data_IF_800766728551
#
_entry.id   IF_800766728551
#
_cell.length_a   1.000
_cell.length_b   1.000
_cell.length_c   1.000
_cell.angle_alpha   90.00
_cell.angle_beta   90.00
_cell.angle_gamma   90.00
#
_symmetry.space_group_name_H-M   'P 1'
#
loop_
_entity.id
_entity.type
_entity.pdbx_description
1 polymer ?
#
# COMPACT_ATOMS: atom_id res chain seq x y z
N UNK A 1 -36.60 -21.61 -30.17
CA UNK A 1 -36.10 -20.98 -28.93
C UNK A 1 -34.59 -20.62 -29.17
N UNK A 2 -34.72 -19.41 -28.72
CA UNK A 2 -33.02 -18.42 -28.30
C UNK A 2 -32.51 -18.93 -27.22
N UNK A 3 -31.38 -20.19 -27.27
CA UNK A 3 -30.53 -19.77 -26.73
C UNK A 3 -29.63 -18.67 -26.18
N UNK A 4 -30.07 -18.24 -25.03
CA UNK A 4 -29.08 -17.04 -24.13
C UNK A 4 -27.66 -17.96 -23.54
N UNK A 5 -26.82 -17.62 -24.54
CA UNK A 5 -25.86 -17.66 -23.96
C UNK A 5 -25.49 -17.10 -22.62
N UNK A 6 -25.03 -17.51 -22.00
CA UNK A 6 -24.90 -17.04 -19.93
C UNK A 6 -23.85 -16.16 -20.62
N UNK A 7 -24.30 -14.69 -19.69
CA UNK A 7 -23.33 -14.21 -19.98
C UNK A 7 -22.39 -14.16 -18.86
N UNK A 8 -20.99 -14.36 -19.62
CA UNK A 8 -19.72 -14.61 -18.88
C UNK A 8 -19.78 -13.16 -17.96
N UNK A 9 -20.02 -13.22 -16.31
CA UNK A 9 -19.60 -12.29 -15.64
C UNK A 9 -17.72 -11.85 -15.37
N UNK A 10 -17.28 -10.84 -15.26
CA UNK A 10 -15.92 -10.55 -15.50
C UNK A 10 -15.45 -10.59 -14.18
N UNK A 11 -14.09 -10.77 -13.72
CA UNK A 11 -13.79 -10.42 -11.96
C UNK A 11 -14.06 -9.67 -11.83
N UNK A 12 -14.72 -8.19 -11.98
CA UNK A 12 -14.86 -7.39 -11.43
C UNK A 12 -16.65 -6.88 -10.90
N UNK A 13 -17.49 -8.03 -11.54
CA UNK A 13 -18.91 -8.66 -11.35
C UNK A 13 -18.71 -9.29 -9.91
N UNK A 14 -17.54 -10.47 -10.31
CA UNK A 14 -17.81 -11.23 -9.06
C UNK A 14 -17.20 -10.73 -7.58
N UNK A 15 -16.35 -9.91 -8.04
CA UNK A 15 -15.95 -9.48 -6.59
C UNK A 15 -16.28 -8.21 -6.24
N UNK A 16 -17.21 -7.33 -6.76
CA UNK A 16 -18.62 -6.11 -6.14
C UNK A 16 -19.50 -7.22 -5.47
N UNK A 17 -19.99 -8.51 -5.91
CA UNK A 17 -21.25 -8.98 -5.08
C UNK A 17 -20.07 -9.86 -3.53
N UNK A 18 -19.39 -9.89 -3.67
CA UNK A 18 -18.00 -11.03 -2.59
C UNK A 18 -18.18 -9.44 -1.58
N UNK A 19 -18.38 -8.23 -2.21
CA UNK A 19 -18.06 -7.01 -1.46
C UNK A 19 -16.59 -6.67 -1.38
N UNK A 20 -16.29 -6.96 -2.44
CA UNK A 20 -14.83 -5.88 -2.53
C UNK A 20 -14.93 -4.88 -2.78
N UNK A 21 -13.94 -4.26 -2.66
CA UNK A 21 -13.72 -2.44 -2.75
C UNK A 21 -12.67 -2.59 -4.36
N UNK A 22 -12.68 -1.99 -4.92
CA UNK A 22 -12.09 -1.77 -6.22
C UNK A 22 -10.91 -0.52 -6.19
N UNK A 23 -9.94 -1.02 -5.81
CA UNK A 23 -9.16 0.03 -5.92
C UNK A 23 -7.79 0.20 -7.52
N UNK A 24 -7.45 1.34 -7.85
CA UNK A 24 -6.71 1.34 -8.19
C UNK A 24 -4.94 1.93 -8.43
N UNK A 25 -4.35 1.25 -9.40
CA UNK A 25 -2.73 1.69 -8.94
C UNK A 25 -2.05 1.96 -10.60
N UNK A 26 -0.74 2.50 -10.27
CA UNK A 26 -0.27 3.14 -11.44
C UNK A 26 0.90 2.07 -11.62
N UNK A 27 1.90 1.97 -12.28
CA UNK A 27 2.45 0.69 -12.98
C UNK A 27 3.59 2.23 -13.25
N UNK A 28 4.70 2.12 -12.73
CA UNK A 28 5.95 3.44 -12.57
C UNK A 28 6.96 2.73 -13.58
N UNK A 29 8.05 3.80 -13.90
CA UNK A 29 9.19 3.14 -15.22
C UNK A 29 10.05 2.14 -14.49
N UNK A 30 9.72 2.22 -12.78
CA UNK A 30 11.26 0.96 -12.01
C UNK A 30 9.92 -0.17 -11.70
N UNK A 31 8.55 -0.30 -12.49
CA UNK A 31 8.03 -1.58 -12.05
C UNK A 31 6.75 -1.37 -11.04
N UNK A 32 7.01 -0.52 -10.14
CA UNK A 32 6.24 -0.31 -8.87
C UNK A 32 5.33 -0.44 -9.13
N UNK A 33 4.54 -0.88 -8.36
CA UNK A 33 3.05 -0.68 -8.00
C UNK A 33 2.34 1.13 -7.23
N UNK A 34 2.22 1.95 -7.83
CA UNK A 34 1.84 2.97 -7.00
C UNK A 34 0.78 3.46 -6.93
N UNK A 35 0.14 3.23 -5.29
CA UNK A 35 -0.85 3.77 -5.09
C UNK A 35 -1.11 4.85 -4.39
N UNK A 36 -2.17 5.96 -3.98
CA UNK A 36 -2.74 6.73 -3.11
C UNK A 36 -3.47 6.00 -2.19
N UNK A 37 -3.14 6.65 -1.09
CA UNK A 37 -3.58 6.54 0.52
C UNK A 37 -3.90 7.64 1.30
N UNK A 38 -4.59 7.51 2.49
CA UNK A 38 -4.89 8.42 3.64
C UNK A 38 -4.08 7.47 4.41
N UNK A 39 -3.34 8.63 5.33
CA UNK A 39 -2.93 7.99 6.74
C UNK A 39 -3.60 9.55 8.08
N UNK A 40 -3.82 8.80 9.04
CA UNK A 40 -4.79 9.84 9.81
C UNK A 40 -5.47 10.97 8.94
N UNK A 41 -6.18 10.92 8.10
CA UNK A 41 -6.50 12.09 7.09
C UNK A 41 -6.22 12.46 5.71
N UNK A 42 -4.85 12.37 5.94
CA UNK A 42 -3.64 12.76 5.01
C UNK A 42 -3.13 11.86 4.03
N UNK A 43 -3.52 12.40 2.72
CA UNK A 43 -3.07 11.55 1.41
C UNK A 43 -1.75 11.32 1.18
N UNK A 44 -0.98 10.91 1.00
CA UNK A 44 0.25 9.81 0.65
C UNK A 44 0.55 9.14 -0.74
N UNK A 45 1.48 9.65 -1.15
CA UNK A 45 2.00 8.50 -2.42
C UNK A 45 2.48 7.04 -1.70
N UNK A 46 2.56 6.12 -2.02
CA UNK A 46 2.52 4.94 -1.61
C UNK A 46 3.09 4.05 -2.82
N UNK A 47 3.97 2.41 -2.28
CA UNK A 47 4.17 1.52 -3.03
C UNK A 47 3.46 0.70 -2.66
N UNK A 48 2.76 0.09 -3.22
CA UNK A 48 1.88 -1.31 -3.34
C UNK A 48 3.32 -2.84 -3.08
N UNK A 49 3.92 -3.29 -2.24
CA UNK A 49 4.43 -4.24 -2.13
C UNK A 49 4.19 -5.06 -1.30
N UNK A 50 4.01 -6.69 -2.32
CA UNK A 50 3.75 -7.75 -1.40
C UNK A 50 4.25 -8.24 -1.26
N UNK A 51 5.99 -7.97 -1.11
CA UNK A 51 7.28 -8.36 -0.22
C UNK A 51 7.44 -7.71 1.11
N UNK A 52 6.94 -6.50 1.09
CA UNK A 52 7.11 -5.98 2.26
C UNK A 52 6.58 -7.05 3.48
N UNK A 53 6.97 -6.82 4.31
CA UNK A 53 5.64 -7.73 5.59
C UNK A 53 4.96 -6.56 6.53
N UNK A 54 5.55 -5.58 6.66
CA UNK A 54 5.00 -4.84 7.30
C UNK A 54 4.81 -3.21 6.62
N UNK A 55 3.77 -2.94 6.55
CA UNK A 55 3.85 -0.82 5.94
C UNK A 55 4.24 -0.21 6.47
N UNK A 56 5.11 0.84 6.07
CA UNK A 56 5.77 1.65 6.60
C UNK A 56 6.13 2.75 5.81
N UNK A 57 6.42 4.12 6.45
CA UNK A 57 6.81 5.59 6.09
C UNK A 57 8.34 5.42 6.57
N UNK A 58 9.00 6.60 5.42
CA UNK A 58 9.89 7.42 6.11
C UNK A 58 9.75 8.12 7.13
N UNK A 59 10.67 8.75 7.77
CA UNK A 59 11.06 9.66 8.95
C UNK A 59 10.48 11.16 8.60
N UNK A 60 10.57 11.79 7.37
CA UNK A 60 10.16 12.14 6.79
C UNK A 60 8.65 13.08 7.28
N UNK A 61 8.06 11.78 6.86
CA UNK A 61 6.54 11.65 6.89
C UNK A 61 5.89 11.50 8.26
N UNK A 62 6.51 11.64 9.30
CA UNK A 62 5.90 11.51 10.89
C UNK A 62 5.21 13.24 10.79
N UNK A 63 5.61 14.33 10.99
CA UNK A 63 5.20 15.15 11.00
C UNK A 63 3.67 15.12 9.86
N UNK A 64 4.04 15.14 8.65
CA UNK A 64 2.91 14.97 7.59
C UNK A 64 1.69 14.25 8.10
N UNK A 65 2.12 13.27 8.59
CA UNK A 65 0.73 12.40 9.16
C UNK A 65 0.38 12.12 10.44
N UNK A 66 1.22 13.59 11.08
CA UNK A 66 0.76 13.23 12.82
C UNK A 66 0.96 11.97 13.47
N UNK A 67 2.16 11.32 13.42
CA UNK A 67 2.59 10.03 13.55
C UNK A 67 3.00 10.02 15.02
N UNK A 68 2.67 9.36 16.00
CA UNK A 68 3.22 9.35 17.17
C UNK A 68 4.13 8.21 17.19
N UNK A 69 5.52 8.54 17.15
CA UNK A 69 6.61 7.64 17.16
C UNK A 69 7.27 7.10 17.93
N UNK A 70 7.17 5.98 18.34
CA UNK A 70 8.11 5.36 19.37
C UNK A 70 9.16 4.37 19.02
N UNK A 71 9.80 3.51 20.57
CA UNK A 71 10.74 2.19 19.98
C UNK A 71 10.33 1.77 19.16
N UNK A 72 10.67 1.29 18.19
CA UNK A 72 10.10 -0.31 17.87
C UNK A 72 11.30 -1.41 18.26
N UNK A 73 10.63 -2.67 18.15
CA UNK A 73 11.94 -3.73 18.02
C UNK A 73 12.00 -4.36 16.99
N UNK A 74 11.36 -4.04 15.78
CA UNK A 74 11.38 -4.35 14.52
C UNK A 74 12.63 -3.93 13.89
N UNK A 75 13.55 -4.22 13.22
CA UNK A 75 14.55 -4.16 12.41
C UNK A 75 14.13 -4.50 11.07
N UNK A 76 14.26 -3.34 10.25
CA UNK A 76 14.19 -3.13 8.27
C UNK A 76 14.71 -3.83 8.07
N UNK A 77 14.39 -5.31 7.73
CA UNK A 77 15.58 -5.92 6.59
C UNK A 77 14.43 -5.79 5.33
N UNK A 78 15.29 -5.70 3.80
CA UNK A 78 14.81 -5.70 2.50
C UNK A 78 15.18 -4.25 2.10
N UNK A 79 15.10 -3.53 0.94
CA UNK A 79 15.55 -2.41 -0.05
C UNK A 79 16.64 -2.51 0.78
N UNK A 80 17.69 -3.58 0.58
CA UNK A 80 19.17 -3.45 0.56
C UNK A 80 20.36 -3.51 1.92
N UNK A 81 19.11 -3.09 3.23
CA UNK A 81 19.27 -2.22 4.17
C UNK A 81 19.00 -3.39 5.29
N UNK A 82 20.32 -4.36 5.93
CA UNK A 82 19.70 -5.20 7.41
C UNK A 82 20.23 -3.91 8.26
N UNK A 83 19.64 -4.44 9.41
CA UNK A 83 19.98 -3.80 10.92
C UNK A 83 19.16 -2.09 11.04
N UNK A 84 18.95 -1.71 10.28
CA UNK A 84 18.24 -0.17 10.09
C UNK A 84 17.59 0.32 11.16
N UNK A 85 18.18 1.36 11.60
CA UNK A 85 17.08 1.86 13.14
C UNK A 85 15.82 2.05 12.07
N UNK A 86 14.59 1.98 13.56
CA UNK A 86 13.22 1.78 13.59
C UNK A 86 12.54 2.50 14.22
N UNK A 87 11.53 2.81 14.07
CA UNK A 87 10.31 3.65 15.15
C UNK A 87 8.99 2.80 14.77
N UNK A 88 7.95 3.05 15.41
CA UNK A 88 6.49 2.21 15.48
C UNK A 88 5.64 3.19 15.49
N UNK A 89 4.36 3.59 15.10
CA UNK A 89 3.44 4.49 14.86
C UNK A 89 2.39 3.70 14.97
N UNK A 90 1.37 3.43 16.02
CA UNK A 90 0.41 2.68 16.81
C UNK A 90 -0.79 3.63 16.54
N UNK A 91 -2.02 2.81 16.31
CA UNK A 91 -3.53 3.90 16.63
C UNK A 91 -3.77 4.90 15.45
N UNK A 92 -3.39 3.88 14.11
CA UNK A 92 -3.64 5.02 13.18
C UNK A 92 -4.43 4.94 12.24
N UNK A 93 -5.19 5.84 11.75
CA UNK A 93 -6.43 4.96 10.61
C UNK A 93 -5.59 5.20 9.62
N UNK A 94 -5.95 3.99 8.24
CA UNK A 94 -5.60 4.01 6.95
C UNK A 94 -7.02 3.90 5.82
N UNK A 95 -6.98 4.55 5.17
CA UNK A 95 -8.14 4.65 4.24
C UNK A 95 -7.50 4.37 2.37
N UNK A 96 -7.68 3.57 1.70
CA UNK A 96 -7.20 2.96 0.51
C UNK A 96 -8.63 3.29 -0.27
N UNK A 97 -8.69 4.41 -1.11
CA UNK A 97 -10.03 4.56 -1.54
C UNK A 97 -11.42 4.05 -0.62
N UNK A 98 -12.12 3.65 -1.01
CA UNK A 98 -13.19 3.43 0.18
C UNK A 98 -12.99 2.36 1.07
N UNK A 99 -11.83 1.39 0.88
CA UNK A 99 -11.60 0.17 2.11
C UNK A 99 -10.91 1.43 3.21
N UNK A 100 -10.79 1.38 4.29
CA UNK A 100 -10.78 1.73 5.32
C UNK A 100 -10.10 0.71 6.89
N UNK A 101 -9.38 0.44 7.73
CA UNK A 101 -9.04 0.12 8.67
C UNK A 101 -8.59 1.10 9.62
N UNK A 102 -8.81 0.65 11.04
CA UNK A 102 -8.48 1.47 12.08
C UNK A 102 -7.60 0.51 13.27
N UNK A 103 -6.71 1.38 14.08
CA UNK A 103 -5.17 0.71 14.56
C UNK A 103 -4.10 0.08 14.19
N UNK A 104 -3.78 0.96 13.08
CA UNK A 104 -3.13 0.49 12.08
C UNK A 104 -2.07 0.52 12.71
N UNK A 105 -1.08 0.07 12.90
CA UNK A 105 0.54 0.21 12.81
C UNK A 105 0.92 0.56 11.53
N UNK A 106 2.43 1.50 11.61
CA UNK A 106 2.92 2.13 10.92
C UNK A 106 4.63 1.78 11.04
N UNK A 107 5.59 0.94 10.13
CA UNK A 107 6.82 1.63 11.32
C UNK A 107 7.48 2.63 10.06
N UNK A 108 8.34 2.89 11.08
CA UNK A 108 8.94 4.15 10.18
C UNK A 108 10.57 3.84 9.97
N UNK A 109 11.00 4.39 9.26
CA UNK A 109 12.42 4.09 8.85
C UNK A 109 12.91 4.85 7.66
N UNK A 110 14.08 4.80 7.30
CA UNK A 110 14.74 5.15 6.10
C UNK A 110 14.36 5.15 5.48
N UNK A 111 13.86 6.12 4.20
CA UNK A 111 13.13 5.78 2.77
C UNK A 111 14.06 6.44 1.47
N UNK A 112 15.27 6.84 1.76
CA UNK A 112 16.06 7.70 1.01
C UNK A 112 16.60 6.80 -0.38
N UNK A 113 17.18 5.24 0.53
CA UNK A 113 17.64 4.77 -1.22
C UNK A 113 16.07 4.12 -1.84
N UNK A 114 14.93 3.88 -1.51
CA UNK A 114 13.99 4.13 -2.51
C UNK A 114 13.31 5.36 -2.90
N UNK A 115 13.48 6.58 -2.38
CA UNK A 115 13.46 7.44 -3.14
C UNK A 115 14.15 8.04 -3.76
N UNK A 116 15.40 7.70 -3.59
CA UNK A 116 16.84 7.93 -4.47
C UNK A 116 16.60 6.99 -5.57
N UNK A 117 16.52 5.65 -5.77
CA UNK A 117 16.16 4.74 -6.87
C UNK A 117 14.87 5.12 -7.77
N UNK A 118 13.95 6.18 -7.25
CA UNK A 118 12.33 6.08 -8.03
C UNK A 118 13.41 8.09 -8.72
N UNK A 119 14.18 8.65 -7.93
CA UNK A 119 14.53 9.76 -8.42
C UNK A 119 15.19 9.86 -9.45
N UNK A 120 16.01 8.87 -9.68
CA UNK A 120 16.89 8.01 -10.54
C UNK A 120 16.23 8.10 -12.20
N UNK A 121 14.91 7.44 -12.05
CA UNK A 121 14.13 7.02 -13.10
C UNK A 121 13.35 8.01 -13.53
N UNK A 122 13.49 9.49 -12.67
CA UNK A 122 12.45 10.59 -13.10
C UNK A 122 11.01 10.23 -12.12
N UNK A 123 11.01 9.61 -11.81
CA UNK A 123 9.70 9.47 -11.07
C UNK A 123 9.58 10.53 -9.04
N UNK A 124 8.57 10.08 -9.02
CA UNK A 124 8.04 11.06 -8.06
C UNK A 124 8.68 10.13 -6.84
N UNK A 125 8.55 10.92 -5.29
CA UNK A 125 9.02 10.32 -3.93
C UNK A 125 7.76 9.84 -3.65
N UNK A 126 7.76 8.72 -3.03
CA UNK A 126 7.20 8.21 -2.39
C UNK A 126 6.81 8.34 -0.95
N UNK A 127 6.44 8.61 0.13
CA UNK A 127 6.08 8.48 1.46
C UNK A 127 6.06 7.26 2.19
N UNK A 128 5.62 6.06 1.76
CA UNK A 128 6.16 4.70 2.53
C UNK A 128 5.74 4.18 1.13
N UNK A 129 5.50 2.58 2.05
CA UNK A 129 5.25 1.11 1.15
C UNK A 129 4.05 0.58 2.46
N UNK A 130 2.79 0.21 1.40
CA UNK A 130 1.85 -0.51 1.91
C UNK A 130 2.12 -2.15 1.28
N UNK A 131 2.24 -3.14 2.42
CA UNK A 131 2.65 -4.30 2.62
C UNK A 131 1.74 -5.30 2.96
N UNK A 132 1.98 -6.30 2.85
CA UNK A 132 1.15 -7.68 3.03
C UNK A 132 0.42 -7.72 4.37
N UNK A 133 0.90 -6.86 5.41
CA UNK A 133 -0.32 -6.90 6.79
C UNK A 133 -1.59 -5.97 6.21
N UNK A 134 -1.93 -5.23 5.26
CA UNK A 134 -2.66 -4.61 4.83
C UNK A 134 -3.53 -5.51 3.57
N UNK A 135 -2.13 -6.10 2.78
CA UNK A 135 -2.99 -6.80 1.98
C UNK A 135 -3.84 -8.03 2.43
N UNK A 136 -3.10 -8.89 3.52
CA UNK A 136 -3.58 -9.98 3.84
C UNK A 136 -5.05 -9.72 5.09
N UNK A 137 -5.56 -8.42 5.89
CA UNK A 137 -6.04 -7.87 6.05
C UNK A 137 -6.99 -8.14 5.29
N UNK A 138 -7.38 -7.35 4.71
CA UNK A 138 -8.40 -6.62 3.02
C UNK A 138 -8.28 -7.69 2.16
N UNK A 139 -7.45 -8.93 2.55
CA UNK A 139 -8.03 -10.31 1.54
C UNK A 139 -7.80 -10.49 -0.20
N UNK A 140 -6.63 -9.20 -0.08
CA UNK A 140 -6.00 -8.63 -1.54
C UNK A 140 -6.16 -9.82 -2.58
N UNK A 141 -6.97 -9.26 -3.93
CA UNK A 141 -6.68 -9.52 -4.88
C UNK A 141 -5.73 -8.75 -5.56
N UNK A 142 -4.94 -9.12 -6.62
CA UNK A 142 -3.91 -7.91 -7.81
C UNK A 142 -4.22 -8.36 -9.06
N UNK A 143 -4.98 -7.27 -9.69
CA UNK A 143 -5.32 -7.72 -11.25
C UNK A 143 -3.96 -6.50 -11.64
N UNK A 144 -2.92 -7.05 -12.29
CA UNK A 144 -2.19 -6.86 -13.41
C UNK A 144 -2.45 -6.19 -14.21
N UNK A 145 -3.36 -7.04 -14.92
CA UNK A 145 -3.96 -7.26 -16.42
C UNK A 145 -4.92 -5.57 -16.58
N UNK A 146 -5.49 -5.16 -15.68
CA UNK A 146 -6.38 -4.17 -15.62
C UNK A 146 -5.94 -2.88 -14.54
N UNK A 147 -4.75 -3.01 -14.05
CA UNK A 147 -3.78 -1.89 -13.24
C UNK A 147 -4.56 -1.45 -11.53
N UNK A 148 -5.22 -2.73 -11.31
CA UNK A 148 -6.20 -2.53 -10.15
C UNK A 148 -6.19 -3.52 -9.02
N UNK A 149 -6.71 -2.87 -8.07
CA UNK A 149 -6.32 -4.13 -6.95
C UNK A 149 -7.99 -4.38 -5.77
N UNK A 150 -8.52 -5.44 -5.35
CA UNK A 150 -9.23 -5.45 -4.60
C UNK A 150 -9.07 -6.03 -3.50
N UNK A 151 -10.27 -5.07 -2.29
CA UNK A 151 -9.32 -5.08 -0.89
C UNK A 151 -11.32 -5.32 -0.43
N UNK A 152 -11.36 -6.42 0.68
CA UNK A 152 -12.60 -6.30 1.28
C UNK A 152 -12.59 -6.15 2.61
#
# INVERSE_FOLDING_TARGET
MIHCAPTMKNLDDVLKKEKYKKLNFKVSKTQHLLIKAKINGVTGNFILDTGASNSCVGFESIELFNLKAGKSKTKAAGAGATGMFTQIAKNNSLKIGRWKTEDFHLIIFDMSHVNDALKQYKAKPVQGIIGADVLLEGKAIIDYANHCFYLK
#
